data_IF_300156255692
#
_entry.id   IF_300156255692
#
_cell.length_a   1.000
_cell.length_b   1.000
_cell.length_c   1.000
_cell.angle_alpha   90.00
_cell.angle_beta   90.00
_cell.angle_gamma   90.00
#
_symmetry.space_group_name_H-M   'P 1'
#
loop_
_entity.id
_entity.type
_entity.pdbx_description
1 polymer ?
#
# COMPACT_ATOMS: atom_id res chain seq x y z
N UNK A 1 -72.70 -34.15 -1.79
CA UNK A 1 -72.09 -32.62 -2.76
C UNK A 1 -71.15 -32.04 -1.79
N UNK A 2 -71.72 -31.65 -0.52
CA UNK A 2 -70.57 -31.00 0.52
C UNK A 2 -69.44 -31.78 0.76
N UNK A 3 -69.02 -32.85 0.93
CA UNK A 3 -67.73 -33.44 1.05
C UNK A 3 -66.75 -33.10 -0.20
N UNK A 4 -67.27 -33.24 -0.94
CA UNK A 4 -67.02 -33.68 -2.25
C UNK A 4 -66.34 -31.49 -2.20
N UNK A 5 -67.02 -30.68 -2.07
CA UNK A 5 -66.66 -29.01 -2.43
C UNK A 5 -65.79 -29.02 -0.96
N UNK A 6 -66.12 -29.50 0.46
CA UNK A 6 -64.66 -29.04 0.89
C UNK A 6 -63.46 -30.16 0.27
N UNK A 7 -63.91 -31.07 0.09
CA UNK A 7 -62.27 -31.79 -0.56
C UNK A 7 -61.61 -30.87 -1.93
N UNK A 8 -62.18 -30.59 -2.24
CA UNK A 8 -61.78 -29.79 -3.92
C UNK A 8 -61.10 -27.93 -3.03
N UNK A 9 -61.44 -27.76 -1.99
CA UNK A 9 -60.99 -26.50 -1.28
C UNK A 9 -59.64 -27.23 -0.46
N UNK A 10 -59.96 -28.38 -0.07
CA UNK A 10 -58.42 -28.91 0.62
C UNK A 10 -57.06 -29.26 -0.38
N UNK A 11 -57.68 -29.69 -1.65
CA UNK A 11 -57.23 -29.90 -2.55
C UNK A 11 -56.19 -28.24 -3.11
N UNK A 12 -56.85 -27.35 -3.41
CA UNK A 12 -56.48 -26.65 -3.75
C UNK A 12 -55.61 -25.71 -3.10
N UNK A 13 -55.87 -25.77 -1.84
CA UNK A 13 -54.55 -24.94 -0.75
C UNK A 13 -53.28 -25.95 -0.19
N UNK A 14 -53.73 -27.48 -0.42
CA UNK A 14 -52.56 -27.79 -0.41
C UNK A 14 -51.59 -28.14 -1.98
N UNK A 15 -52.24 -28.16 -3.12
CA UNK A 15 -51.56 -27.43 -4.88
C UNK A 15 -51.15 -26.12 -4.38
N UNK A 16 -51.88 -25.10 -3.96
CA UNK A 16 -50.99 -23.69 -4.06
C UNK A 16 -49.66 -24.26 -2.81
N UNK A 17 -50.20 -24.68 -1.92
CA UNK A 17 -48.35 -24.47 -0.50
C UNK A 17 -47.60 -25.28 -1.23
N UNK A 18 -47.86 -26.07 -2.27
CA UNK A 18 -46.51 -27.30 -2.90
C UNK A 18 -46.19 -26.41 -4.05
N UNK A 19 -46.85 -25.51 -4.88
CA UNK A 19 -46.33 -24.59 -6.01
C UNK A 19 -45.33 -24.19 -5.44
N UNK A 20 -45.78 -22.91 -4.27
CA UNK A 20 -45.01 -22.33 -3.51
C UNK A 20 -43.68 -22.51 -2.67
N UNK A 21 -43.64 -23.85 -2.42
CA UNK A 21 -42.64 -24.52 -1.97
C UNK A 21 -41.60 -24.62 -2.94
N UNK A 22 -42.53 -25.40 -3.95
CA UNK A 22 -41.42 -26.30 -5.16
C UNK A 22 -40.77 -24.85 -6.10
N UNK A 23 -41.14 -23.92 -6.28
CA UNK A 23 -40.66 -22.35 -6.92
C UNK A 23 -39.87 -21.42 -5.39
N UNK A 24 -39.16 -21.78 -4.21
CA UNK A 24 -38.40 -21.88 -3.40
C UNK A 24 -37.43 -22.23 -3.26
N UNK A 25 -37.98 -23.56 -3.32
CA UNK A 25 -36.63 -24.80 -3.32
C UNK A 25 -36.02 -24.67 -4.58
N UNK A 26 -36.75 -24.08 -5.82
CA UNK A 26 -36.02 -24.08 -6.80
C UNK A 26 -35.36 -22.68 -6.64
N UNK A 27 -35.59 -21.45 -6.55
CA UNK A 27 -35.40 -20.27 -6.58
C UNK A 27 -33.41 -20.53 -5.29
N UNK A 28 -33.07 -20.91 -4.53
CA UNK A 28 -31.85 -21.58 -4.30
C UNK A 28 -30.99 -22.54 -5.01
N UNK A 29 -31.17 -23.13 -5.95
CA UNK A 29 -30.10 -23.96 -6.90
C UNK A 29 -30.17 -23.29 -8.13
N UNK A 30 -28.66 -23.15 -8.60
CA UNK A 30 -28.47 -22.45 -9.68
C UNK A 30 -27.87 -22.76 -10.45
N UNK A 31 -28.60 -24.05 -11.39
CA UNK A 31 -28.06 -24.45 -12.59
C UNK A 31 -29.85 -25.47 -13.72
N UNK A 32 -29.44 -24.68 -14.64
CA UNK A 32 -29.87 -24.97 -15.99
C UNK A 32 -31.09 -26.12 -16.55
N UNK A 33 -31.42 -26.71 -15.25
CA UNK A 33 -32.79 -27.40 -15.62
C UNK A 33 -34.07 -27.16 -15.27
N UNK A 34 -34.18 -25.63 -15.21
CA UNK A 34 -35.45 -24.69 -14.93
C UNK A 34 -36.79 -25.04 -15.33
N UNK A 35 -36.98 -25.06 -16.51
CA UNK A 35 -38.09 -24.76 -17.46
C UNK A 35 -39.29 -25.55 -16.87
N UNK A 36 -39.40 -26.91 -16.95
CA UNK A 36 -40.13 -27.97 -16.32
C UNK A 36 -40.93 -27.70 -15.04
N UNK A 37 -40.04 -27.73 -13.39
CA UNK A 37 -40.47 -26.91 -12.37
C UNK A 37 -41.00 -25.96 -12.66
N UNK A 38 -40.94 -24.79 -13.54
CA UNK A 38 -41.30 -23.13 -13.22
C UNK A 38 -42.79 -23.87 -13.87
N UNK A 39 -42.86 -24.65 -14.95
CA UNK A 39 -44.12 -24.64 -15.76
C UNK A 39 -45.32 -25.55 -14.85
N UNK A 40 -44.61 -26.52 -14.25
CA UNK A 40 -45.22 -27.41 -12.70
C UNK A 40 -45.90 -26.35 -12.01
N UNK A 41 -45.43 -25.94 -11.44
CA UNK A 41 -45.83 -24.48 -10.16
C UNK A 41 -46.89 -23.93 -11.14
N UNK A 42 -46.45 -23.49 -12.33
CA UNK A 42 -47.66 -22.55 -12.78
C UNK A 42 -49.03 -23.20 -13.48
N UNK A 43 -49.00 -24.23 -13.19
CA UNK A 43 -50.30 -25.14 -14.09
C UNK A 43 -50.98 -25.38 -12.19
N UNK A 44 -50.33 -25.73 -11.51
CA UNK A 44 -50.51 -25.59 -10.19
C UNK A 44 -51.10 -24.68 -9.26
N UNK A 45 -50.51 -23.36 -9.76
CA UNK A 45 -51.31 -22.42 -8.97
C UNK A 45 -52.52 -21.92 -9.84
N UNK A 46 -52.43 -22.21 -10.85
CA UNK A 46 -53.72 -21.84 -12.21
C UNK A 46 -54.76 -23.00 -11.51
N UNK A 47 -54.15 -23.84 -11.27
CA UNK A 47 -55.88 -25.14 -10.74
C UNK A 47 -56.04 -24.20 -9.37
N UNK A 48 -54.94 -24.55 -8.47
CA UNK A 48 -55.97 -23.75 -7.07
C UNK A 48 -57.02 -22.17 -7.38
N UNK A 49 -56.44 -21.28 -7.90
CA UNK A 49 -57.61 -20.27 -8.55
C UNK A 49 -58.51 -20.92 -9.25
N UNK A 50 -58.76 -21.45 -10.05
CA UNK A 50 -59.74 -22.27 -11.10
C UNK A 50 -61.02 -22.67 -9.60
N UNK A 51 -60.01 -23.71 -8.51
CA UNK A 51 -60.94 -24.38 -7.31
C UNK A 51 -61.55 -23.02 -6.67
N UNK A 52 -60.76 -21.86 -6.17
CA UNK A 52 -61.07 -20.96 -5.39
C UNK A 52 -62.42 -20.07 -6.12
N UNK A 53 -62.08 -20.15 -7.39
CA UNK A 53 -63.46 -19.39 -7.82
C UNK A 53 -64.85 -20.12 -7.85
N UNK A 54 -64.83 -21.62 -7.70
CA UNK A 54 -65.56 -22.08 -7.66
C UNK A 54 -65.84 -22.88 -6.10
N UNK A 55 -65.50 -22.47 -5.11
CA UNK A 55 -65.63 -22.51 -4.22
C UNK A 55 -66.83 -20.83 -3.20
N UNK A 56 -65.66 -19.42 -3.97
CA UNK A 56 -66.57 -18.41 -4.15
C UNK A 56 -67.92 -18.33 -4.76
N UNK A 57 -68.36 -18.84 -5.81
CA UNK A 57 -69.39 -18.92 -6.48
C UNK A 57 -70.36 -19.48 -5.92
N UNK A 58 -70.36 -20.97 -5.08
CA UNK A 58 -71.00 -21.63 -4.45
C UNK A 58 -71.33 -21.03 -2.93
N UNK A 59 -70.49 -20.04 -2.24
CA UNK A 59 -70.54 -19.48 -1.15
C UNK A 59 -71.52 -18.14 -1.69
N UNK A 60 -71.83 -17.60 -2.84
CA UNK A 60 -72.73 -16.67 -3.73
C UNK A 60 -74.12 -16.99 -3.50
N UNK A 61 -74.19 -18.51 -4.00
CA UNK A 61 -75.23 -19.23 -3.86
C UNK A 61 -75.75 -19.46 -2.24
N UNK A 62 -75.16 -19.75 -1.40
CA UNK A 62 -75.43 -19.91 -0.12
C UNK A 62 -75.71 -18.36 0.41
N UNK A 63 -75.36 -17.83 0.22
CA UNK A 63 -75.64 -15.89 0.74
C UNK A 63 -77.16 -16.00 0.29
N UNK A 64 -77.10 -16.01 -1.10
CA UNK A 64 -78.63 -15.75 -2.12
C UNK A 64 -79.60 -16.45 -0.99
N UNK A 65 -79.34 -18.01 -0.97
CA UNK A 65 -80.72 -18.69 -0.07
C UNK A 65 -80.39 -19.45 1.16
N UNK A 66 -80.61 -18.17 2.23
CA UNK A 66 -79.96 -18.64 3.99
C UNK A 66 -80.89 -19.51 4.28
N UNK A 67 -82.32 -19.46 3.62
CA UNK A 67 -83.76 -20.71 4.07
C UNK A 67 -83.33 -22.14 4.14
N UNK A 68 -82.67 -22.52 3.06
CA UNK A 68 -82.49 -23.65 2.40
C UNK A 68 -81.08 -24.49 3.54
N UNK A 69 -80.44 -23.90 4.31
CA UNK A 69 -79.21 -24.03 5.06
C UNK A 69 -79.28 -23.78 6.58
N UNK A 70 -80.42 -23.98 7.18
CA UNK A 70 -80.46 -24.08 8.45
C UNK A 70 -79.22 -25.41 8.61
N UNK A 71 -78.11 -25.19 9.02
CA UNK A 71 -77.04 -26.21 9.08
C UNK A 71 -76.72 -26.20 10.60
N UNK A 72 -76.88 -26.77 11.94
CA UNK A 72 -76.54 -26.43 13.05
C UNK A 72 -75.08 -26.72 13.20
N UNK A 73 -74.16 -24.94 13.50
CA UNK A 73 -72.54 -24.73 13.16
C UNK A 73 -72.16 -25.18 14.25
N UNK A 74 -72.60 -26.15 15.26
CA UNK A 74 -72.10 -26.67 16.63
C UNK A 74 -71.17 -28.27 15.70
N UNK A 75 -71.31 -28.97 14.46
CA UNK A 75 -71.22 -29.90 13.87
C UNK A 75 -70.14 -29.24 12.52
N UNK A 76 -70.53 -28.29 12.54
CA UNK A 76 -69.48 -27.83 11.65
C UNK A 76 -68.17 -27.14 12.49
N UNK A 77 -68.21 -26.68 13.75
CA UNK A 77 -67.06 -26.46 14.56
C UNK A 77 -65.89 -27.65 15.05
N UNK A 78 -66.80 -28.80 14.99
CA UNK A 78 -66.10 -29.74 15.50
C UNK A 78 -65.63 -30.23 14.93
N UNK A 79 -65.80 -30.46 12.72
CA UNK A 79 -65.00 -30.63 11.77
C UNK A 79 -63.72 -29.92 11.94
N UNK A 80 -64.25 -28.11 11.85
CA UNK A 80 -62.98 -26.96 11.96
C UNK A 80 -61.88 -27.74 13.12
N UNK A 81 -62.18 -27.75 13.93
CA UNK A 81 -61.30 -28.69 15.76
C UNK A 81 -60.80 -29.72 14.59
N UNK A 82 -61.21 -30.77 13.90
CA UNK A 82 -60.38 -32.11 13.79
C UNK A 82 -59.30 -31.50 12.56
N UNK A 83 -60.00 -30.56 11.70
CA UNK A 83 -59.22 -30.26 10.67
C UNK A 83 -58.48 -29.38 10.92
N UNK A 84 -57.98 -28.11 12.05
CA UNK A 84 -57.15 -27.53 13.09
C UNK A 84 -56.01 -28.58 13.91
N UNK A 85 -56.93 -28.86 14.44
CA UNK A 85 -55.74 -30.35 14.91
C UNK A 85 -55.36 -31.03 14.63
N UNK A 86 -55.16 -31.11 13.30
CA UNK A 86 -54.44 -31.96 13.18
C UNK A 86 -53.57 -31.00 11.29
N UNK A 87 -54.18 -29.98 10.90
CA UNK A 87 -53.05 -29.21 9.93
C UNK A 87 -52.37 -28.47 10.78
N UNK A 88 -52.71 -27.66 11.83
CA UNK A 88 -51.88 -27.32 12.43
C UNK A 88 -50.26 -27.62 13.01
N UNK A 89 -50.09 -29.04 14.10
CA UNK A 89 -49.05 -29.71 13.79
C UNK A 89 -47.87 -29.88 12.64
N UNK A 90 -48.92 -29.92 11.81
CA UNK A 90 -48.30 -30.50 10.42
C UNK A 90 -47.97 -29.09 9.59
N UNK A 91 -48.50 -28.03 9.23
CA UNK A 91 -48.13 -26.85 9.33
C UNK A 91 -46.82 -26.17 9.92
N UNK A 92 -46.94 -26.28 11.26
CA UNK A 92 -46.06 -26.09 12.17
C UNK A 92 -45.04 -26.71 11.93
N UNK A 93 -44.64 -28.48 12.07
CA UNK A 93 -43.73 -29.12 11.41
C UNK A 93 -43.21 -28.89 10.24
N UNK A 94 -44.25 -28.24 9.13
CA UNK A 94 -43.58 -27.78 7.61
C UNK A 94 -42.51 -26.87 7.98
N UNK A 95 -42.93 -25.47 8.42
CA UNK A 95 -42.72 -24.47 9.44
C UNK A 95 -40.77 -24.49 10.05
N UNK A 96 -40.88 -25.49 10.96
CA UNK A 96 -39.96 -25.73 11.30
C UNK A 96 -38.78 -26.40 10.20
N UNK A 97 -39.42 -26.86 9.67
CA UNK A 97 -38.33 -27.96 8.26
C UNK A 97 -37.89 -26.43 7.78
N UNK A 98 -38.81 -25.39 7.26
CA UNK A 98 -38.61 -24.01 6.68
C UNK A 98 -37.40 -23.56 6.79
N UNK A 99 -37.82 -23.25 8.15
CA UNK A 99 -36.56 -22.18 9.07
C UNK A 99 -35.76 -23.07 9.42
N UNK A 100 -35.27 -24.67 9.65
CA UNK A 100 -34.10 -25.04 9.50
C UNK A 100 -33.55 -24.88 8.53
N UNK A 101 -34.28 -25.07 6.99
CA UNK A 101 -33.30 -25.09 5.89
C UNK A 101 -32.99 -23.65 5.65
N UNK A 102 -33.61 -22.97 6.50
CA UNK A 102 -33.45 -21.35 6.40
C UNK A 102 -32.41 -20.62 6.80
N UNK A 103 -32.10 -21.44 8.40
CA UNK A 103 -30.78 -21.57 8.91
C UNK A 103 -29.39 -21.93 8.37
N UNK A 104 -29.91 -23.36 7.75
CA UNK A 104 -28.31 -23.88 6.92
C UNK A 104 -27.74 -23.01 5.79
N UNK A 105 -29.22 -22.99 5.28
CA UNK A 105 -28.62 -22.02 3.67
C UNK A 105 -27.78 -20.47 4.72
N UNK A 106 -28.40 -19.75 5.80
CA UNK A 106 -27.73 -18.60 5.72
C UNK A 106 -26.16 -19.03 6.79
N UNK A 107 -26.07 -20.42 7.43
CA UNK A 107 -25.13 -20.83 7.91
C UNK A 107 -24.02 -21.02 7.04
N UNK A 108 -24.48 -21.92 5.44
CA UNK A 108 -23.50 -21.92 4.44
C UNK A 108 -23.14 -21.04 3.83
N UNK A 109 -23.91 -19.75 3.83
CA UNK A 109 -23.93 -18.58 2.96
C UNK A 109 -22.57 -17.83 4.06
N UNK A 110 -23.03 -17.74 5.11
CA UNK A 110 -22.07 -17.38 6.04
C UNK A 110 -19.98 -17.76 6.12
N UNK A 111 -20.23 -19.30 5.94
CA UNK A 111 -18.99 -20.23 5.51
C UNK A 111 -18.30 -19.80 4.36
N UNK A 112 -19.20 -19.17 3.32
CA UNK A 112 -18.59 -18.95 2.33
C UNK A 112 -17.89 -17.66 2.38
N UNK A 113 -18.74 -16.46 2.84
CA UNK A 113 -18.09 -15.69 3.16
C UNK A 113 -16.74 -15.55 4.11
N UNK A 114 -16.69 -16.45 5.28
CA UNK A 114 -15.77 -16.75 5.85
C UNK A 114 -14.34 -17.21 4.79
N UNK A 115 -14.45 -18.23 4.08
CA UNK A 115 -13.69 -18.61 3.02
C UNK A 115 -12.99 -17.15 2.00
N UNK A 116 -13.92 -16.86 1.58
CA UNK A 116 -13.79 -15.51 1.16
C UNK A 116 -12.55 -14.45 1.26
N UNK A 117 -13.38 -14.04 3.40
CA UNK A 117 -12.45 -13.04 4.08
C UNK A 117 -10.68 -13.94 3.97
N UNK A 118 -10.62 -14.76 4.35
CA UNK A 118 -9.05 -15.39 4.18
C UNK A 118 -8.82 -15.71 2.97
N UNK A 119 -9.57 -16.27 1.95
CA UNK A 119 -8.00 -15.51 0.41
C UNK A 119 -8.12 -13.95 0.00
N UNK A 120 -8.91 -13.32 0.51
CA UNK A 120 -8.66 -11.64 0.37
C UNK A 120 -7.98 -11.17 1.07
N UNK A 121 -7.27 -11.96 2.85
CA UNK A 121 -6.25 -11.44 3.63
C UNK A 121 -4.92 -10.73 3.11
N UNK A 122 -4.17 -11.80 2.07
CA UNK A 122 -3.37 -11.31 1.46
C UNK A 122 -2.83 -9.94 0.79
N UNK A 123 -4.00 -9.94 -0.11
CA UNK A 123 -4.46 -8.87 -0.89
C UNK A 123 -4.95 -7.75 -0.01
N UNK A 124 -5.50 -7.56 0.91
CA UNK A 124 -5.83 -6.70 1.72
C UNK A 124 -4.28 -5.85 2.41
N UNK A 125 -3.73 -7.59 2.81
CA UNK A 125 -2.28 -6.49 3.45
C UNK A 125 -1.24 -6.40 2.86
N UNK A 126 -1.20 -6.32 1.17
CA UNK A 126 -0.52 -5.66 0.06
C UNK A 126 -0.99 -4.66 -0.01
N UNK A 127 -2.00 -4.31 -0.43
CA UNK A 127 -2.97 -2.99 -0.25
C UNK A 127 -3.00 -2.08 0.60
N UNK A 128 -2.88 -2.64 2.19
CA UNK A 128 -2.71 -2.12 3.39
C UNK A 128 -1.10 -1.17 3.15
N UNK A 129 0.12 -2.64 3.12
CA UNK A 129 1.02 -1.58 2.93
C UNK A 129 1.43 -0.71 1.70
N UNK A 130 0.84 -0.66 0.32
CA UNK A 130 0.64 0.20 -0.31
C UNK A 130 0.25 1.59 -0.16
N UNK A 131 -1.36 1.71 0.51
CA UNK A 131 -1.57 2.75 0.65
C UNK A 131 -0.73 3.53 1.53
N UNK A 132 -0.33 2.67 2.84
CA UNK A 132 0.63 3.66 3.91
C UNK A 132 1.97 4.07 2.83
N UNK A 133 2.70 3.22 1.96
CA UNK A 133 3.77 3.32 1.19
C UNK A 133 3.47 4.79 0.73
N UNK A 134 2.66 5.08 -0.37
CA UNK A 134 2.22 6.04 -1.19
C UNK A 134 1.46 7.31 -0.76
N UNK A 135 1.27 7.52 1.11
CA UNK A 135 1.35 8.48 1.84
C UNK A 135 2.53 8.71 2.38
N UNK A 136 3.49 7.81 2.65
CA UNK A 136 4.45 8.42 3.19
C UNK A 136 5.67 9.09 2.00
N UNK A 137 5.38 8.71 0.71
CA UNK A 137 5.97 9.20 -0.50
C UNK A 137 5.14 10.58 -0.73
N UNK A 138 3.96 10.86 -0.70
CA UNK A 138 3.30 12.02 -0.66
C UNK A 138 3.77 13.24 0.50
N UNK A 139 3.90 12.21 1.81
CA UNK A 139 4.39 13.21 2.82
C UNK A 139 5.99 13.80 2.51
N UNK A 140 7.11 12.60 1.75
CA UNK A 140 8.20 12.93 1.19
C UNK A 140 8.23 14.38 0.30
N UNK A 141 7.00 14.17 -0.67
CA UNK A 141 7.13 15.35 -1.05
C UNK A 141 6.59 16.70 -0.89
N UNK A 142 5.71 16.67 0.46
CA UNK A 142 5.22 18.03 1.28
C UNK A 142 6.49 18.99 2.04
N UNK A 143 7.11 17.25 2.53
CA UNK A 143 9.12 17.99 3.24
C UNK A 143 9.64 18.94 2.40
N UNK A 144 9.41 18.25 0.96
CA UNK A 144 10.55 19.15 -0.16
C UNK A 144 9.61 20.35 -0.10
N UNK A 145 8.75 20.10 -0.59
CA UNK A 145 7.60 21.57 -0.87
C UNK A 145 7.78 22.69 0.21
N UNK A 146 8.30 22.17 1.21
CA UNK A 146 7.82 23.12 2.47
C UNK A 146 9.68 23.53 2.39
N UNK A 147 10.61 23.10 1.99
CA UNK A 147 12.19 23.85 1.86
C UNK A 147 12.17 25.12 1.30
N UNK A 148 12.31 25.92 2.25
CA UNK A 148 12.49 27.71 1.59
C UNK A 148 14.13 27.81 2.22
N UNK A 149 15.12 28.51 1.80
CA UNK A 149 16.36 28.76 1.90
C UNK A 149 16.78 30.12 1.70
N UNK A 150 16.91 31.07 2.13
CA UNK A 150 17.51 32.42 1.82
C UNK A 150 18.85 32.21 1.19
N UNK A 151 19.04 32.13 -0.50
CA UNK A 151 20.20 31.67 -0.93
C UNK A 151 21.16 32.79 -0.73
N UNK A 152 21.05 33.97 -0.52
CA UNK A 152 22.63 34.63 0.02
C UNK A 152 22.99 33.51 1.11
N UNK A 153 22.54 32.99 2.07
CA UNK A 153 22.25 32.48 3.49
C UNK A 153 23.56 31.06 2.77
N UNK A 154 22.92 30.59 1.72
CA UNK A 154 23.79 29.24 0.96
C UNK A 154 24.89 29.84 1.55
N UNK A 155 25.17 30.61 0.85
CA UNK A 155 26.71 30.93 0.32
C UNK A 155 27.99 31.07 1.30
N UNK A 156 26.82 31.66 2.55
CA UNK A 156 27.93 32.27 3.66
C UNK A 156 28.12 31.61 4.51
N UNK A 157 29.76 30.83 4.65
CA UNK A 157 29.80 30.14 5.63
C UNK A 157 30.86 30.38 6.92
N UNK A 158 30.47 30.76 8.05
CA UNK A 158 31.39 30.81 8.85
C UNK A 158 31.45 32.46 8.48
N UNK A 159 30.69 33.53 8.52
CA UNK A 159 30.81 34.56 8.86
C UNK A 159 31.59 34.91 7.11
N UNK A 160 32.35 33.49 6.36
CA UNK A 160 32.59 34.45 5.08
C UNK A 160 31.39 34.12 3.86
N UNK A 161 31.27 35.17 2.87
CA UNK A 161 30.57 34.79 1.69
C UNK A 161 31.19 34.71 0.58
N UNK A 162 30.54 33.73 -0.26
CA UNK A 162 31.37 32.65 -0.76
C UNK A 162 30.62 33.17 -2.51
N UNK A 163 29.63 34.00 -2.50
CA UNK A 163 28.63 34.52 -3.33
C UNK A 163 29.54 34.87 -4.70
N UNK A 164 30.69 35.85 -4.74
CA UNK A 164 31.53 36.11 -5.44
C UNK A 164 31.70 35.45 -6.71
N UNK A 165 31.91 33.82 -5.78
CA UNK A 165 32.65 32.79 -7.15
C UNK A 165 31.50 32.03 -8.18
N UNK A 166 30.35 32.68 -7.55
CA UNK A 166 29.53 32.09 -9.10
C UNK A 166 28.92 33.37 -9.44
N UNK A 167 29.26 34.70 -9.14
CA UNK A 167 28.90 35.97 -9.38
C UNK A 167 28.69 36.11 -11.19
N UNK A 168 29.90 35.66 -11.74
CA UNK A 168 30.10 36.42 -12.89
C UNK A 168 29.34 36.31 -14.11
N UNK A 169 28.09 35.37 -14.13
CA UNK A 169 26.97 35.36 -15.19
C UNK A 169 25.73 35.26 -14.88
N UNK A 170 25.57 34.88 -13.54
CA UNK A 170 24.14 34.81 -12.84
C UNK A 170 23.52 36.19 -12.31
N UNK A 171 22.23 36.07 -13.24
CA UNK A 171 21.28 37.01 -13.02
C UNK A 171 20.97 36.99 -11.21
N UNK A 172 20.98 35.80 -10.56
CA UNK A 172 20.39 35.55 -9.56
C UNK A 172 21.00 36.47 -7.78
N UNK A 173 21.89 37.09 -8.02
CA UNK A 173 23.11 37.42 -7.14
C UNK A 173 22.41 39.31 -6.96
N UNK A 174 21.49 39.21 -7.52
CA UNK A 174 21.41 41.02 -7.94
C UNK A 174 20.24 41.36 -6.54
N UNK A 175 19.34 40.25 -6.17
CA UNK A 175 18.41 40.79 -4.96
C UNK A 175 18.80 40.05 -3.71
N UNK A 176 18.95 40.58 -2.53
CA UNK A 176 19.73 40.17 -1.50
C UNK A 176 18.33 38.89 -0.47
N UNK A 177 17.28 39.22 -1.19
CA UNK A 177 16.01 38.36 -0.69
C UNK A 177 15.27 36.94 -1.67
N UNK A 178 16.50 36.92 -2.37
CA UNK A 178 15.67 35.71 -3.34
C UNK A 178 15.75 34.35 -2.39
N UNK A 179 14.34 33.20 -2.69
CA UNK A 179 14.31 32.56 -1.68
C UNK A 179 14.27 31.02 -2.59
N UNK A 180 14.97 30.24 -2.70
CA UNK A 180 15.36 29.27 -3.16
C UNK A 180 14.15 28.48 -2.66
N UNK A 181 12.94 27.81 -3.17
CA UNK A 181 12.28 26.49 -2.69
C UNK A 181 12.40 25.39 -2.96
N UNK A 182 11.77 24.27 -2.91
CA UNK A 182 11.87 23.06 -2.52
C UNK A 182 13.06 22.59 -2.91
N UNK A 183 12.98 21.37 -4.70
CA UNK A 183 14.09 20.71 -5.03
C UNK A 183 15.21 21.99 -5.47
N UNK A 184 14.85 23.49 -5.88
CA UNK A 184 16.41 23.88 -5.77
C UNK A 184 16.93 24.02 -4.92
N UNK A 185 16.22 24.12 -3.78
CA UNK A 185 17.26 23.87 -2.30
C UNK A 185 19.19 22.98 -2.36
N UNK A 186 18.37 21.73 -2.51
CA UNK A 186 19.33 20.99 -2.85
C UNK A 186 20.28 21.15 -3.72
N UNK A 187 19.74 21.70 -5.36
CA UNK A 187 20.89 22.34 -6.45
C UNK A 187 21.72 23.54 -5.56
N UNK A 188 21.32 24.56 -5.04
CA UNK A 188 21.60 26.18 -5.08
C UNK A 188 22.89 25.51 -3.56
N UNK A 189 22.31 24.55 -2.81
CA UNK A 189 23.25 24.38 -1.46
C UNK A 189 24.50 23.29 -2.19
N UNK A 190 24.32 22.31 -2.41
CA UNK A 190 25.19 21.66 -3.58
C UNK A 190 26.12 22.29 -4.21
N UNK A 191 26.00 23.50 -4.81
CA UNK A 191 26.91 24.27 -5.42
C UNK A 191 28.24 24.63 -4.86
N UNK A 192 28.45 25.20 -3.56
CA UNK A 192 29.13 25.48 -2.80
C UNK A 192 29.98 24.45 -2.04
N UNK A 193 28.81 23.97 -1.59
CA UNK A 193 29.55 22.19 -1.38
C UNK A 193 30.53 21.36 -1.62
N UNK A 194 29.92 20.96 -3.17
CA UNK A 194 30.69 20.32 -4.17
C UNK A 194 32.55 21.19 -3.99
N UNK A 195 31.80 22.68 -4.66
CA UNK A 195 33.28 23.35 -4.70
C UNK A 195 34.32 22.60 -3.58
N UNK A 196 33.69 23.13 -2.17
CA UNK A 196 34.54 22.50 -1.26
C UNK A 196 35.08 21.05 -1.05
N UNK A 197 34.11 20.32 -1.51
CA UNK A 197 34.59 18.90 -1.37
C UNK A 197 35.78 18.52 -2.91
N UNK A 198 35.50 19.32 -4.00
CA UNK A 198 36.26 19.05 -4.50
C UNK A 198 37.72 19.69 -4.60
N UNK A 199 37.99 21.07 -3.57
CA UNK A 199 39.20 21.70 -3.15
C UNK A 199 39.55 20.52 -2.48
N UNK A 200 39.33 19.63 -1.48
CA UNK A 200 39.47 18.76 -0.79
C UNK A 200 40.03 17.34 -1.03
N UNK A 201 39.14 17.30 -2.45
CA UNK A 201 40.01 15.92 -2.68
C UNK A 201 40.92 16.02 -3.60
N UNK A 202 41.20 17.48 -4.11
CA UNK A 202 42.64 17.71 -4.81
C UNK A 202 43.43 17.87 -3.88
N UNK A 203 43.15 18.12 -2.58
CA UNK A 203 43.85 18.64 -1.45
C UNK A 203 44.80 16.94 -1.22
N UNK A 204 43.52 16.10 -0.89
CA UNK A 204 44.13 14.91 -0.44
C UNK A 204 44.72 14.36 -1.78
N UNK A 205 44.45 13.90 -2.75
CA UNK A 205 45.15 13.77 -3.76
C UNK A 205 46.58 13.96 -4.17
N UNK A 206 47.04 14.92 -3.58
CA UNK A 206 48.24 16.12 -3.83
C UNK A 206 48.19 16.86 -5.22
N UNK A 207 46.92 16.91 -5.98
CA UNK A 207 46.65 17.35 -7.21
C UNK A 207 47.18 18.80 -6.99
N UNK A 208 47.05 20.00 -8.06
CA UNK A 208 47.34 21.15 -8.58
C UNK A 208 46.04 21.92 -7.58
N UNK A 209 46.48 23.28 -7.22
CA UNK A 209 45.98 23.87 -6.84
C UNK A 209 45.01 24.41 -7.48
N UNK A 210 43.64 24.89 -6.92
CA UNK A 210 42.97 25.44 -7.63
C UNK A 210 41.96 26.48 -6.54
N UNK A 211 41.86 27.54 -6.49
CA UNK A 211 41.18 28.39 -5.21
C UNK A 211 42.12 28.45 -4.21
N UNK A 212 43.59 29.10 -4.40
CA UNK A 212 44.11 29.39 -3.32
C UNK A 212 43.66 29.66 -1.50
N UNK A 213 42.71 30.74 -1.84
CA UNK A 213 42.02 30.94 -0.39
C UNK A 213 40.71 29.80 0.29
N UNK A 214 40.28 29.16 -0.30
CA UNK A 214 39.21 28.51 0.15
C UNK A 214 40.50 27.03 0.39
N UNK A 215 41.56 26.77 -0.02
CA UNK A 215 42.42 25.47 -0.22
C UNK A 215 43.15 26.08 1.35
N UNK A 216 43.31 27.01 1.30
CA UNK A 216 43.96 27.86 2.69
C UNK A 216 43.32 27.49 3.80
N UNK A 217 41.74 27.58 3.58
CA UNK A 217 40.73 27.67 4.58
C UNK A 217 40.62 26.28 5.15
N UNK A 218 40.16 25.39 4.08
CA UNK A 218 40.29 23.81 4.08
C UNK A 218 41.53 22.89 4.91
N UNK A 219 42.37 23.67 4.50
CA UNK A 219 43.54 22.55 5.36
C UNK A 219 43.80 23.19 6.92
N UNK A 220 42.87 24.15 7.21
CA UNK A 220 42.57 24.46 8.73
C UNK A 220 41.59 23.38 9.09
N UNK A 221 40.70 23.01 8.98
CA UNK A 221 39.85 22.18 8.74
C UNK A 221 40.36 20.75 9.47
N UNK A 222 39.24 20.27 10.82
CA UNK A 222 39.83 18.90 10.96
C UNK A 222 39.19 18.03 10.47
N UNK A 223 40.74 17.11 9.99
CA UNK A 223 40.67 15.83 8.98
C UNK A 223 40.20 14.96 10.46
N UNK A 224 39.46 13.52 9.15
CA UNK A 224 39.53 12.19 9.96
C UNK A 224 40.23 11.53 9.42
N UNK A 225 40.02 10.23 9.69
CA UNK A 225 40.88 8.91 9.06
C UNK A 225 39.63 8.23 8.16
N UNK A 226 39.59 8.15 6.83
CA UNK A 226 38.54 6.82 6.23
C UNK A 226 39.37 5.84 5.67
N UNK A 227 39.18 4.71 5.76
CA UNK A 227 39.46 3.71 5.26
C UNK A 227 38.85 3.11 4.07
N UNK A 228 39.02 2.74 2.98
CA UNK A 228 38.46 1.28 2.55
C UNK A 228 39.70 0.19 1.85
N UNK A 229 39.15 -0.71 1.35
CA UNK A 229 40.17 -1.99 1.26
C UNK A 229 41.20 -1.64 0.68
N UNK A 230 41.50 -0.67 0.13
CA UNK A 230 43.12 -0.37 -0.76
C UNK A 230 43.69 0.59 0.16
N UNK A 231 43.16 1.37 0.75
CA UNK A 231 43.81 3.06 1.18
C UNK A 231 43.36 3.29 1.73
N UNK A 232 44.20 3.88 3.14
CA UNK A 232 43.81 5.18 4.08
C UNK A 232 43.93 6.68 3.54
N UNK A 233 42.71 7.47 4.21
CA UNK A 233 42.89 8.41 3.46
C UNK A 233 42.38 9.73 4.50
N UNK A 234 43.06 10.81 4.98
CA UNK A 234 43.19 11.97 5.87
C UNK A 234 42.43 12.98 5.11
N UNK A 235 40.84 13.11 5.53
CA UNK A 235 39.84 13.91 5.08
C UNK A 235 39.69 14.92 5.56
N UNK A 236 39.32 15.75 5.17
CA UNK A 236 37.93 17.29 6.25
C UNK A 236 36.39 17.12 5.60
N UNK A 237 36.14 15.93 4.75
CA UNK A 237 34.92 15.49 4.52
C UNK A 237 34.01 15.73 5.08
N UNK A 238 33.54 15.08 6.30
CA UNK A 238 32.68 14.75 7.45
C UNK A 238 32.57 16.61 8.35
N UNK A 239 33.77 17.04 7.76
CA UNK A 239 33.74 18.59 8.72
C UNK A 239 33.19 19.38 7.72
N UNK A 240 33.76 19.65 6.67
CA UNK A 240 33.00 19.88 5.22
C UNK A 240 31.40 20.02 5.19
N UNK A 241 31.36 18.59 5.16
CA UNK A 241 29.65 18.24 4.98
C UNK A 241 28.76 18.53 5.92
N UNK A 242 29.86 18.48 7.42
CA UNK A 242 28.69 18.87 8.10
C UNK A 242 28.55 20.64 8.40
N UNK A 243 29.58 21.62 7.81
CA UNK A 243 29.75 22.89 8.17
C UNK A 243 28.45 22.93 6.81
N UNK A 244 27.63 22.38 5.68
CA UNK A 244 26.60 22.85 5.09
C UNK A 244 25.61 22.31 5.57
N UNK A 245 25.39 21.34 6.05
CA UNK A 245 24.39 20.21 6.85
C UNK A 245 23.77 20.83 8.20
N UNK A 246 24.68 21.21 9.05
CA UNK A 246 24.12 22.03 10.14
C UNK A 246 23.39 23.16 9.99
N UNK A 247 23.75 24.01 8.87
CA UNK A 247 23.33 25.35 9.05
C UNK A 247 21.83 24.75 8.75
N UNK A 248 21.20 23.92 8.14
CA UNK A 248 19.85 24.01 7.43
C UNK A 248 19.38 22.15 8.19
N UNK A 249 19.68 22.03 9.16
CA UNK A 249 19.56 20.30 10.13
C UNK A 249 18.66 19.77 10.52
N UNK A 250 17.66 20.85 10.91
CA UNK A 250 15.78 20.66 10.86
C UNK A 250 15.42 20.15 9.60
N UNK A 251 15.52 20.82 8.24
CA UNK A 251 15.10 20.60 7.06
C UNK A 251 15.78 18.87 6.20
N UNK A 252 17.03 19.42 6.54
CA UNK A 252 17.64 18.34 6.20
C UNK A 252 17.12 16.71 6.97
N UNK A 253 17.22 16.98 8.43
CA UNK A 253 17.17 16.11 9.26
C UNK A 253 15.93 15.26 9.13
N UNK A 254 14.45 16.30 8.64
CA UNK A 254 13.29 16.17 8.31
C UNK A 254 13.38 15.15 7.04
N UNK A 255 14.00 15.43 6.14
CA UNK A 255 13.85 14.91 5.15
C UNK A 255 14.21 13.37 4.95
N UNK A 256 16.13 13.67 5.62
CA UNK A 256 16.45 12.35 5.35
C UNK A 256 15.94 11.31 6.50
N UNK A 257 15.80 11.63 7.70
CA UNK A 257 14.84 10.85 8.38
C UNK A 257 13.60 10.32 7.39
N UNK A 258 12.87 10.82 6.61
CA UNK A 258 11.76 10.59 5.98
C UNK A 258 12.00 9.09 4.91
N UNK A 259 12.90 10.35 4.22
CA UNK A 259 13.27 9.15 3.27
C UNK A 259 13.81 7.57 3.78
N UNK A 260 14.62 8.04 4.45
CA UNK A 260 14.82 6.60 5.13
C UNK A 260 14.05 5.51 5.68
N UNK A 261 12.45 6.41 6.25
CA UNK A 261 11.84 5.84 6.86
C UNK A 261 11.27 4.86 5.63
N UNK A 262 10.83 5.94 4.40
CA UNK A 262 10.44 4.72 3.19
C UNK A 262 11.43 4.13 2.68
N UNK A 263 12.52 3.65 2.50
CA UNK A 263 12.80 2.76 2.29
C UNK A 263 12.97 1.34 3.13
N UNK A 264 13.36 1.69 4.17
CA UNK A 264 13.15 1.20 5.31
C UNK A 264 11.63 0.10 5.73
N UNK A 265 10.72 0.80 5.74
CA UNK A 265 9.73 0.21 5.70
C UNK A 265 9.23 -0.70 4.61
N UNK A 266 9.68 -0.77 3.23
CA UNK A 266 10.02 -1.50 1.84
C UNK A 266 10.91 -2.64 2.18
N UNK A 267 12.48 -3.07 2.97
CA UNK A 267 13.13 -3.63 3.53
C UNK A 267 12.51 -4.47 4.65
N UNK A 268 11.75 -3.85 5.58
CA UNK A 268 11.55 -4.82 6.38
C UNK A 268 10.15 -5.89 6.18
N UNK A 269 9.52 -5.53 5.53
CA UNK A 269 8.09 -5.58 4.87
C UNK A 269 8.49 -7.32 4.35
N UNK A 270 8.01 -8.40 4.55
CA UNK A 270 8.33 -9.74 3.66
C UNK A 270 6.93 -9.34 2.66
N UNK A 271 7.39 -9.77 1.65
CA UNK A 271 6.32 -9.62 0.39
C UNK A 271 5.85 -11.11 -0.08
N UNK A 272 7.19 -12.07 -0.05
CA UNK A 272 7.08 -13.50 -0.80
C UNK A 272 8.20 -14.16 0.23
N UNK A 273 7.62 -15.57 0.08
CA UNK A 273 8.57 -16.50 0.90
C UNK A 273 9.67 -16.76 0.19
N UNK A 274 9.80 -17.03 -1.00
CA UNK A 274 11.07 -16.90 -1.98
C UNK A 274 11.62 -15.91 -1.76
N UNK A 275 13.02 -15.69 -1.15
CA UNK A 275 13.78 -14.16 -0.91
C UNK A 275 14.22 -13.66 -2.29
N UNK A 276 14.21 -14.42 -3.38
CA UNK A 276 14.91 -13.57 -4.31
C UNK A 276 13.46 -12.65 -5.21
N UNK A 277 12.44 -13.69 -5.46
CA UNK A 277 10.79 -12.80 -5.53
C UNK A 277 10.70 -11.38 -4.40
N UNK A 278 11.15 -11.47 -3.20
CA UNK A 278 10.33 -10.57 -2.30
C UNK A 278 12.00 -9.59 -2.42
N UNK A 279 12.59 -9.78 -2.66
CA UNK A 279 13.90 -8.93 -2.99
C UNK A 279 13.40 -8.05 -4.97
N UNK A 280 13.39 -8.67 -5.39
CA UNK A 280 12.38 -8.10 -6.61
C UNK A 280 11.28 -7.07 -6.56
N UNK A 281 10.75 -7.34 -5.54
CA UNK A 281 9.39 -7.03 -5.19
C UNK A 281 9.82 -5.57 -4.29
N UNK A 282 10.66 -5.66 -3.71
CA UNK A 282 11.41 -4.77 -2.52
C UNK A 282 12.36 -3.65 -3.68
N UNK A 283 12.78 -3.98 -4.38
CA UNK A 283 13.92 -3.34 -5.20
C UNK A 283 12.85 -2.55 -6.08
N UNK A 284 11.54 -3.11 -6.50
CA UNK A 284 10.33 -2.65 -7.70
C UNK A 284 9.79 -1.35 -6.63
N UNK A 285 9.85 -1.47 -5.46
CA UNK A 285 9.59 -0.04 -4.92
C UNK A 285 10.64 0.96 -4.46
N UNK A 286 11.55 0.36 -4.00
CA UNK A 286 13.14 1.44 -3.96
C UNK A 286 13.29 1.91 -4.94
N UNK A 287 12.49 1.39 -6.34
CA UNK A 287 13.27 1.95 -7.66
C UNK A 287 12.11 3.26 -7.83
N UNK A 288 10.78 2.94 -7.52
CA UNK A 288 9.69 3.92 -7.34
C UNK A 288 10.20 5.03 -6.41
N UNK A 289 10.57 4.84 -5.36
CA UNK A 289 11.36 5.83 -4.49
C UNK A 289 12.49 6.68 -5.14
N UNK A 290 13.38 5.86 -5.82
CA UNK A 290 14.76 6.48 -6.58
C UNK A 290 14.33 7.29 -7.83
N UNK A 291 13.09 7.26 -8.39
CA UNK A 291 12.83 7.81 -9.49
C UNK A 291 12.32 9.13 -9.14
N UNK A 292 11.73 9.35 -7.65
CA UNK A 292 11.15 10.97 -7.51
C UNK A 292 12.01 11.90 -7.14
N UNK A 293 13.48 11.12 -6.72
CA UNK A 293 14.11 12.27 -6.16
C UNK A 293 14.95 12.62 -6.89
N UNK A 294 15.83 13.43 -7.42
CA UNK A 294 16.15 14.70 -8.38
C UNK A 294 17.72 14.48 -8.19
N UNK A 295 18.62 14.81 -9.14
CA UNK A 295 19.92 14.43 -9.42
C UNK A 295 20.81 15.11 -8.02
N UNK A 296 20.61 16.28 -8.11
CA UNK A 296 20.76 16.98 -6.37
C UNK A 296 20.44 16.28 -5.28
N UNK A 297 19.38 16.03 -4.65
CA UNK A 297 18.75 15.10 -3.56
C UNK A 297 19.84 13.82 -3.93
N UNK A 298 20.48 13.25 -5.15
CA UNK A 298 20.61 11.97 -5.12
C UNK A 298 22.53 12.44 -4.72
N UNK A 299 22.63 13.42 -4.86
CA UNK A 299 24.30 13.82 -4.74
C UNK A 299 24.13 14.14 -2.96
N UNK A 300 23.05 14.66 -2.65
CA UNK A 300 23.46 14.92 -1.45
C UNK A 300 23.51 13.70 -0.58
N UNK A 301 22.50 12.53 -0.59
CA UNK A 301 22.10 11.75 -0.57
C UNK A 301 23.66 10.84 -0.26
N UNK A 302 24.06 10.74 -1.76
CA UNK A 302 25.39 10.22 -2.06
C UNK A 302 26.99 10.57 -0.53
N UNK A 303 26.41 11.85 -0.36
CA UNK A 303 27.58 12.57 0.94
C UNK A 303 27.38 12.21 2.56
N UNK A 304 25.62 12.32 2.50
CA UNK A 304 25.22 11.89 3.43
C UNK A 304 25.59 10.36 4.02
N UNK A 305 25.57 9.80 3.41
CA UNK A 305 25.50 8.60 3.29
C UNK A 305 27.61 7.90 3.78
N UNK A 306 27.92 9.03 3.59
CA UNK A 306 29.73 8.98 3.76
C UNK A 306 29.71 9.79 5.18
N UNK A 307 28.69 10.37 5.49
CA UNK A 307 28.77 10.86 7.09
C UNK A 307 28.31 10.19 7.84
N UNK A 308 28.95 10.88 9.01
CA UNK A 308 28.65 11.09 10.84
C UNK A 308 26.80 10.73 11.05
N UNK A 309 26.10 11.34 9.84
CA UNK A 309 24.64 11.18 9.95
C UNK A 309 24.43 9.99 9.23
N UNK A 310 24.67 9.77 8.37
CA UNK A 310 24.27 8.47 6.93
C UNK A 310 24.67 7.40 7.18
N UNK A 311 26.20 7.20 7.63
CA UNK A 311 26.75 5.86 7.29
C UNK A 311 26.28 4.32 7.82
N UNK A 312 25.85 4.62 8.84
CA UNK A 312 25.62 3.59 9.84
C UNK A 312 24.25 2.77 9.37
N UNK A 313 23.31 3.55 9.23
CA UNK A 313 22.11 3.12 9.08
C UNK A 313 21.63 3.04 7.46
N UNK A 314 21.80 4.51 6.77
CA UNK A 314 21.53 4.60 5.29
C UNK A 314 22.22 4.01 4.47
N UNK A 315 23.29 3.86 4.31
CA UNK A 315 24.59 3.83 3.55
C UNK A 315 24.26 1.81 3.08
N UNK A 316 23.99 0.92 4.23
CA UNK A 316 23.55 -0.27 4.09
C UNK A 316 22.42 -0.22 2.63
N UNK A 317 21.36 0.50 3.10
CA UNK A 317 19.97 0.37 2.31
C UNK A 317 20.35 0.89 1.23
N UNK A 318 20.93 2.27 1.04
CA UNK A 318 21.35 2.79 0.00
C UNK A 318 21.99 1.31 -1.22
N UNK A 319 23.31 0.89 -0.55
CA UNK A 319 24.08 -0.13 -1.12
C UNK A 319 22.90 -1.43 -1.46
N UNK A 320 22.15 -2.08 -0.75
CA UNK A 320 21.36 -2.83 -0.95
C UNK A 320 20.34 -2.72 -2.25
N UNK A 321 20.07 -1.52 -2.11
CA UNK A 321 18.51 -1.29 -3.52
C UNK A 321 19.13 -0.18 -4.44
N UNK A 322 20.29 -0.20 -4.78
CA UNK A 322 21.77 0.17 -5.74
C UNK A 322 20.86 2.03 -6.17
N UNK A 323 20.51 2.32 -4.85
CA UNK A 323 19.79 3.62 -5.00
C UNK A 323 20.82 4.71 -5.97
N UNK A 324 21.70 4.62 -5.91
CA UNK A 324 23.00 5.54 -6.58
C UNK A 324 23.48 5.32 -8.20
N UNK A 325 22.45 4.33 -8.46
CA UNK A 325 22.36 4.35 -10.18
C UNK A 325 22.61 5.55 -11.06
N UNK A 326 21.90 6.47 -10.47
CA UNK A 326 21.93 7.55 -11.72
C UNK A 326 23.04 8.66 -11.37
N UNK A 327 24.14 8.21 -10.29
CA UNK A 327 25.18 9.27 -9.95
C UNK A 327 26.25 9.40 -10.72
N UNK A 328 26.89 10.72 -11.35
CA UNK A 328 27.35 10.83 -12.63
C UNK A 328 28.47 10.68 -12.19
N UNK A 329 29.25 9.80 -12.16
CA UNK A 329 30.86 9.30 -11.37
C UNK A 329 32.15 9.95 -12.75
N UNK A 330 31.57 10.89 -13.49
CA UNK A 330 32.31 11.43 -14.50
C UNK A 330 32.75 12.59 -13.66
N UNK A 331 32.06 13.22 -12.54
CA UNK A 331 32.00 14.14 -11.47
C UNK A 331 33.42 13.78 -10.53
N UNK A 332 34.80 14.66 -10.41
CA UNK A 332 35.76 14.20 -9.57
C UNK A 332 35.59 14.05 -8.34
N UNK A 333 34.41 14.71 -7.38
CA UNK A 333 34.55 14.66 -6.39
C UNK A 333 33.83 13.10 -6.22
N UNK A 334 32.50 12.71 -7.07
CA UNK A 334 31.90 11.21 -6.44
C UNK A 334 32.79 9.89 -7.36
N UNK A 335 33.97 10.26 -7.81
CA UNK A 335 34.47 9.33 -8.90
C UNK A 335 35.79 8.89 -7.39
N UNK A 336 36.20 10.14 -6.67
CA UNK A 336 36.77 9.66 -5.46
C UNK A 336 36.13 9.29 -4.33
N UNK A 337 35.09 9.32 -4.21
CA UNK A 337 34.55 9.29 -3.17
C UNK A 337 33.56 7.92 -3.06
N UNK A 338 33.33 7.56 -4.87
CA UNK A 338 32.42 6.35 -4.64
C UNK A 338 32.99 4.98 -4.88
N UNK A 339 34.99 5.25 -4.07
CA UNK A 339 35.84 4.16 -3.41
C UNK A 339 35.35 3.48 -2.27
N UNK A 340 34.32 4.32 -1.31
CA UNK A 340 33.90 4.14 -0.17
C UNK A 340 32.40 3.34 -0.10
N UNK A 341 32.03 2.86 -1.53
CA UNK A 341 30.68 2.28 -1.68
C UNK A 341 31.28 0.94 -2.29
N UNK A 342 29.90 -0.27 -1.99
CA UNK A 342 30.06 -1.39 -2.54
C UNK A 342 29.41 -1.25 -4.10
N UNK A 343 30.31 -1.88 -4.95
CA UNK A 343 29.78 -1.76 -6.33
C UNK A 343 27.97 -1.89 -6.67
N UNK A 344 27.50 -2.80 -5.42
CA UNK A 344 25.98 -2.76 -5.65
C UNK A 344 25.39 -1.61 -5.50
N UNK A 345 25.51 -0.17 -5.02
CA UNK A 345 25.26 1.36 -4.42
C UNK A 345 24.84 1.73 -5.81
N UNK A 346 25.39 0.90 -7.11
CA UNK A 346 25.14 1.80 -8.78
C UNK A 346 25.01 1.28 -9.33
N UNK A 347 25.10 -0.61 -9.18
CA UNK A 347 24.72 -1.73 -9.87
C UNK A 347 23.65 -2.62 -9.06
N UNK A 348 22.33 -2.74 -9.70
CA UNK A 348 21.71 -3.52 -9.74
C UNK A 348 22.04 -4.99 -9.80
N UNK A 349 21.60 -6.10 -9.26
CA UNK A 349 22.16 -7.84 -9.43
C UNK A 349 21.33 -8.11 -10.82
N UNK A 350 22.03 -8.89 -12.20
CA UNK A 350 21.17 -8.69 -13.43
C UNK A 350 20.59 -10.10 -13.22
N UNK A 351 20.99 -10.76 -12.65
CA UNK A 351 20.05 -12.43 -12.32
C UNK A 351 19.92 -13.37 -11.23
N UNK A 352 19.29 -14.11 -11.62
CA UNK A 352 18.90 -15.10 -9.71
C UNK A 352 20.09 -15.11 -9.29
N UNK A 353 21.27 -15.65 -9.72
CA UNK A 353 22.08 -16.23 -8.82
C UNK A 353 22.86 -15.06 -8.40
N UNK A 354 23.02 -14.04 -9.23
CA UNK A 354 23.88 -12.67 -8.56
C UNK A 354 22.81 -11.97 -7.54
N UNK A 355 21.38 -11.81 -7.56
CA UNK A 355 20.35 -11.62 -6.34
C UNK A 355 20.96 -12.51 -5.25
N UNK A 356 20.94 -13.80 -5.40
CA UNK A 356 21.22 -14.63 -4.31
C UNK A 356 22.17 -14.31 -3.48
N UNK A 357 23.35 -14.09 -4.07
CA UNK A 357 24.72 -13.56 -3.79
C UNK A 357 24.83 -12.48 -3.11
N UNK A 358 24.25 -11.13 -3.54
CA UNK A 358 24.24 -9.90 -3.50
C UNK A 358 23.29 -9.87 -1.56
N UNK A 359 22.04 -10.93 -1.40
CA UNK A 359 21.29 -11.15 -0.29
C UNK A 359 22.24 -11.73 1.04
N UNK A 360 23.52 -12.35 0.46
CA UNK A 360 24.53 -12.88 1.32
C UNK A 360 25.60 -11.85 2.10
N UNK A 361 25.54 -10.77 1.17
CA UNK A 361 26.09 -9.36 1.96
C UNK A 361 25.35 -9.26 3.15
N UNK A 362 26.36 -8.97 4.08
CA UNK A 362 25.62 -7.72 5.31
C UNK A 362 25.94 -6.78 4.93
N UNK A 363 25.07 -5.86 4.74
CA UNK A 363 25.67 -4.81 4.43
C UNK A 363 25.41 -3.88 5.54
N UNK A 364 25.42 -3.85 7.05
CA UNK A 364 25.45 -3.47 8.04
C UNK A 364 26.88 -4.00 8.88
N UNK A 365 27.67 -4.54 8.78
CA UNK A 365 28.60 -5.09 8.87
C UNK A 365 29.75 -5.06 7.89
N UNK A 366 29.45 -5.55 6.31
CA UNK A 366 30.76 -5.73 5.67
C UNK A 366 31.11 -4.56 4.55
N UNK A 367 31.06 -3.30 5.56
CA UNK A 367 31.52 -1.78 4.66
C UNK A 367 32.72 -1.85 4.65
N UNK A 368 32.89 -1.80 3.18
CA UNK A 368 34.05 -1.04 2.52
C UNK A 368 34.51 0.30 3.11
N UNK A 369 33.71 0.86 3.58
CA UNK A 369 33.84 2.11 4.36
C UNK A 369 34.09 2.16 5.58
N UNK A 370 35.55 2.23 6.23
CA UNK A 370 35.82 2.33 8.06
C UNK A 370 36.13 4.34 8.51
N UNK A 371 35.04 4.44 8.72
CA UNK A 371 35.37 5.96 9.02
C UNK A 371 35.57 6.06 10.90
N UNK A 372 36.81 7.13 10.76
CA UNK A 372 37.08 7.47 12.40
C UNK A 372 36.40 8.60 12.67
N UNK A 373 35.31 8.58 12.92
CA UNK A 373 34.54 10.00 13.54
C UNK A 373 34.87 9.51 15.03
N UNK A 374 35.20 10.45 15.59
CA UNK A 374 35.70 11.11 16.98
C UNK A 374 34.08 11.23 17.82
N UNK A 375 33.79 9.77 18.08
CA UNK A 375 32.34 9.35 18.61
C UNK A 375 32.34 10.07 19.96
#
# INVERSE_FOLDING_TARGET
MKLVENILSLIAVISFGSAIYLIFMNATSNKTKYSKIIIVSLILLALSLVILVFTIDYLGDVYNKPQAFKKDFKEIGAYGDFFGGILNPILAFIGIIAASLAFYMQYEANRQVQLQFEEQKDGDYIQNFENNFYKLLSIHHQIIQDMDFYLNSIYKIKGADYSYLFSKNDFIFRNEEKITKSRDVFKNSFRLLHLFLLIEVRRTSKKNKKNVEIYNNIKKFPTIKIMNKKQEINTSFNYIYNLFYKKYDTDYGHYYRNLYRLIKIVDEKKFSNNIIEDYKIKYSYTSIIRAQLSDAEINWLFLNCLSDKGYKKFKPLVEKYSLLKIINLNDEVFNFFSKFYLDSAFNNPTSNSFIKIHLETDFYNNDVFIPFYNL
#
